data_IF_615992377854
#
_entry.id   IF_615992377854
#
_cell.length_a   1.000
_cell.length_b   1.000
_cell.length_c   1.000
_cell.angle_alpha   90.00
_cell.angle_beta   90.00
_cell.angle_gamma   90.00
#
_symmetry.space_group_name_H-M   'P 1'
#
loop_
_entity.id
_entity.type
_entity.pdbx_description
1 polymer ?
#
# COMPACT_ATOMS: atom_id res chain seq x y z
N UNK A 1 -10.82 -6.06 -0.92
CA UNK A 1 -10.08 -6.28 -2.03
C UNK A 1 -8.54 -6.50 -1.76
N UNK A 2 -8.19 -6.85 -2.96
CA UNK A 2 -6.70 -7.89 -2.89
C UNK A 2 -5.95 -6.42 -3.86
N UNK A 3 -5.34 -5.81 -3.40
CA UNK A 3 -4.41 -5.31 -4.01
C UNK A 3 -2.65 -5.91 -3.98
N UNK A 4 -2.39 -7.16 -2.73
CA UNK A 4 -0.94 -7.29 -3.17
C UNK A 4 -0.88 -8.55 -2.17
N UNK A 5 0.37 -9.61 -2.25
CA UNK A 5 0.90 -10.91 -2.70
C UNK A 5 1.39 -11.11 -0.97
N UNK A 6 2.08 -10.47 -0.03
CA UNK A 6 3.12 -10.50 0.64
C UNK A 6 3.24 -12.08 1.29
N UNK A 7 2.07 -12.75 1.63
CA UNK A 7 2.27 -13.84 1.87
C UNK A 7 2.07 -14.75 1.57
N UNK A 8 1.76 -14.70 -0.33
CA UNK A 8 2.13 -15.72 -1.18
C UNK A 8 0.46 -15.65 -2.15
N UNK A 9 0.58 -15.95 -3.23
CA UNK A 9 -0.50 -16.25 -4.08
C UNK A 9 -1.52 -16.83 -3.86
N UNK A 10 -1.75 -17.81 -2.86
CA UNK A 10 -2.64 -18.85 -2.49
C UNK A 10 -3.36 -18.57 -1.41
N UNK A 11 -4.52 -19.00 -1.51
CA UNK A 11 -5.50 -18.83 -0.11
C UNK A 11 -6.61 -19.64 0.39
N UNK A 12 -6.96 -20.64 1.20
CA UNK A 12 -8.29 -21.24 0.89
C UNK A 12 -9.54 -20.39 1.64
N UNK A 13 -10.59 -20.18 0.79
CA UNK A 13 -11.75 -19.68 1.34
C UNK A 13 -13.10 -20.61 1.51
N UNK A 14 -13.57 -20.12 2.52
CA UNK A 14 -15.26 -20.39 3.23
C UNK A 14 -16.08 -20.00 2.55
N UNK A 15 -16.45 -20.72 0.78
CA UNK A 15 -17.29 -20.60 0.04
C UNK A 15 -18.67 -20.33 1.13
N UNK A 16 -18.90 -21.08 1.80
CA UNK A 16 -19.87 -20.67 3.00
C UNK A 16 -20.20 -19.51 2.74
N UNK A 17 -19.29 -18.90 4.01
CA UNK A 17 -19.35 -17.67 4.27
C UNK A 17 -19.47 -16.48 3.59
N UNK A 18 -18.76 -17.26 2.10
CA UNK A 18 -19.06 -15.45 1.36
C UNK A 18 -20.20 -15.50 0.59
N UNK A 19 -20.77 -17.03 0.84
CA UNK A 19 -22.13 -16.91 -0.02
C UNK A 19 -23.23 -16.08 1.34
N UNK A 20 -23.37 -16.92 2.78
CA UNK A 20 -23.81 -16.30 3.84
C UNK A 20 -23.76 -14.95 3.76
N UNK A 21 -23.07 -14.18 3.87
CA UNK A 21 -22.52 -12.34 3.83
C UNK A 21 -22.44 -11.87 2.70
N UNK A 22 -22.39 -12.81 1.73
CA UNK A 22 -22.86 -11.63 0.22
C UNK A 22 -22.05 -11.41 -0.18
N UNK A 23 -20.30 -12.09 0.54
CA UNK A 23 -19.35 -10.60 0.01
C UNK A 23 -18.63 -10.44 -1.54
N UNK A 24 -18.17 -9.89 -1.91
CA UNK A 24 -17.60 -9.46 -3.13
C UNK A 24 -15.91 -9.61 -2.94
N UNK A 25 -15.19 -10.62 -3.84
CA UNK A 25 -13.90 -10.45 -4.33
C UNK A 25 -13.46 -9.64 -5.27
N UNK A 26 -12.40 -8.28 -4.95
CA UNK A 26 -12.17 -7.57 -6.53
C UNK A 26 -10.49 -7.47 -6.23
N UNK A 27 -9.65 -7.94 -7.23
CA UNK A 27 -8.93 -7.85 -7.25
C UNK A 27 -8.23 -6.78 -8.04
N UNK A 28 -7.23 -5.72 -7.37
CA UNK A 28 -6.41 -4.77 -8.70
C UNK A 28 -5.16 -4.74 -8.20
N UNK A 29 -4.65 -3.96 -9.42
CA UNK A 29 -3.29 -4.08 -9.71
C UNK A 29 -3.09 -2.84 -10.59
N UNK A 30 -1.83 -2.27 -9.87
CA UNK A 30 -1.36 -0.43 -10.71
C UNK A 30 -0.46 -1.00 -11.70
N UNK A 31 0.28 -1.89 -11.62
CA UNK A 31 1.67 -1.72 -12.53
C UNK A 31 1.22 -2.27 -13.96
N UNK A 32 0.30 -2.76 -14.16
CA UNK A 32 -0.18 -4.05 -15.58
C UNK A 32 -1.04 -3.05 -16.09
N UNK A 33 -1.91 -1.77 -14.84
CA UNK A 33 -2.54 -0.54 -15.82
C UNK A 33 -1.88 0.00 -17.22
N UNK A 34 -2.95 0.64 -18.13
CA UNK A 34 -2.30 1.17 -19.26
C UNK A 34 -1.79 2.35 -18.54
N UNK A 35 -1.25 3.55 -19.42
CA UNK A 35 -0.34 4.72 -19.43
C UNK A 35 -1.57 5.66 -18.80
N UNK A 36 -2.48 5.41 -19.85
CA UNK A 36 -4.05 6.61 -19.64
C UNK A 36 -4.70 6.34 -18.41
N UNK A 37 -5.14 5.19 -17.75
CA UNK A 37 -5.28 4.92 -16.74
C UNK A 37 -4.79 5.27 -15.50
N UNK A 38 -3.50 5.45 -15.65
CA UNK A 38 -2.63 5.43 -15.07
C UNK A 38 -2.32 7.52 -14.12
N UNK A 39 -2.34 7.83 -15.74
CA UNK A 39 -2.76 9.64 -15.75
C UNK A 39 -3.97 10.08 -15.24
N UNK A 40 -5.08 8.98 -15.28
CA UNK A 40 -6.28 9.82 -14.52
C UNK A 40 -6.14 9.44 -13.37
N UNK A 41 -6.01 8.19 -12.49
CA UNK A 41 -5.43 7.94 -11.45
C UNK A 41 -4.63 9.07 -10.68
N UNK A 42 -3.54 9.09 -10.77
CA UNK A 42 -2.73 10.10 -10.60
C UNK A 42 -3.52 11.60 -10.35
N UNK A 43 -4.09 11.95 -11.84
CA UNK A 43 -5.27 13.49 -11.65
C UNK A 43 -5.94 13.01 -10.23
N UNK A 44 -7.05 12.21 -10.16
CA UNK A 44 -7.79 11.67 -9.44
C UNK A 44 -7.05 11.94 -7.64
N UNK A 45 -6.00 11.18 -7.65
CA UNK A 45 -4.59 11.58 -5.90
C UNK A 45 -5.16 12.54 -6.31
N UNK A 46 -4.22 13.76 -7.00
CA UNK A 46 -3.84 14.90 -6.73
C UNK A 46 -5.30 15.76 -6.41
N UNK A 47 -5.95 15.76 -6.88
CA UNK A 47 -7.06 16.81 -6.77
C UNK A 47 -7.80 16.43 -5.68
N UNK A 48 -8.32 15.16 -5.24
CA UNK A 48 -8.87 14.68 -4.32
C UNK A 48 -8.23 13.87 -2.90
N UNK A 49 -6.91 13.66 -3.02
CA UNK A 49 -6.54 12.88 -2.08
C UNK A 49 -5.21 13.87 -1.38
N UNK A 50 -4.53 14.79 -2.09
CA UNK A 50 -3.39 15.55 -1.59
C UNK A 50 -3.68 16.38 -0.75
N UNK A 51 -4.97 17.18 -1.07
CA UNK A 51 -5.51 17.72 -0.51
C UNK A 51 -5.90 17.82 1.09
N UNK A 52 -6.21 16.61 1.37
CA UNK A 52 -6.32 16.07 2.76
C UNK A 52 -5.25 15.92 3.49
N UNK A 53 -4.11 15.65 3.14
CA UNK A 53 -2.79 15.62 3.35
C UNK A 53 -2.46 17.17 4.06
N UNK A 54 -2.51 17.90 3.05
CA UNK A 54 -2.40 19.50 3.21
C UNK A 54 -3.39 20.11 4.79
N UNK A 55 -4.52 19.64 4.68
CA UNK A 55 -5.60 19.83 5.43
C UNK A 55 -5.50 19.40 7.05
N UNK A 56 -4.20 18.28 6.91
CA UNK A 56 -3.88 17.31 8.17
C UNK A 56 -5.27 16.66 8.28
N UNK A 57 -5.89 15.89 7.55
CA UNK A 57 -7.26 14.95 7.71
C UNK A 57 -6.57 13.82 7.13
N UNK A 58 -5.71 13.76 6.53
CA UNK A 58 -4.41 12.18 6.22
C UNK A 58 -3.13 12.44 6.61
N UNK A 59 -2.84 11.46 7.23
CA UNK A 59 -1.22 11.51 7.91
C UNK A 59 -0.73 10.04 7.54
N UNK A 60 0.73 9.94 6.62
CA UNK A 60 1.26 8.79 6.70
C UNK A 60 1.56 8.48 8.10
N UNK A 61 1.46 6.85 8.42
CA UNK A 61 2.06 6.50 9.48
C UNK A 61 3.84 6.08 8.97
N UNK A 62 4.46 7.03 9.73
CA UNK A 62 6.17 6.58 9.48
C UNK A 62 6.36 5.71 10.93
N UNK A 63 7.00 4.75 10.85
CA UNK A 63 7.96 3.92 11.76
C UNK A 63 8.98 4.60 12.20
N UNK A 64 9.78 4.64 11.29
CA UNK A 64 11.45 5.20 11.08
C UNK A 64 11.59 6.14 10.05
N UNK A 65 12.49 6.99 10.55
CA UNK A 65 13.47 7.58 9.60
C UNK A 65 14.77 7.43 9.76
N UNK A 66 15.07 6.63 8.62
CA UNK A 66 17.34 6.53 8.43
C UNK A 66 17.68 7.33 7.51
N UNK A 67 19.01 7.27 7.95
CA UNK A 67 19.97 8.18 6.50
C UNK A 67 19.88 6.79 5.40
N UNK A 68 19.99 7.32 4.61
CA UNK A 68 19.91 6.28 3.17
C UNK A 68 21.28 5.81 3.03
N UNK A 69 22.14 5.75 3.79
CA UNK A 69 23.27 4.91 4.21
C UNK A 69 23.05 3.86 4.31
N UNK A 70 21.72 3.69 5.56
CA UNK A 70 21.31 2.72 6.03
C UNK A 70 20.26 1.97 5.73
N UNK A 71 19.95 1.65 4.17
CA UNK A 71 19.10 1.48 3.07
C UNK A 71 19.23 -0.07 3.48
N UNK A 72 20.61 -0.49 3.80
CA UNK A 72 20.17 -2.24 3.90
C UNK A 72 19.15 -2.85 5.37
N UNK A 73 20.03 -1.94 6.27
CA UNK A 73 19.10 -2.11 7.33
C UNK A 73 17.33 -1.72 7.53
N UNK A 74 17.11 -1.16 6.44
CA UNK A 74 15.57 -0.42 6.15
C UNK A 74 15.36 -1.59 5.69
N UNK A 75 15.79 -2.72 4.80
CA UNK A 75 15.23 -3.90 3.89
C UNK A 75 15.26 -5.19 4.80
N UNK A 76 15.97 -5.03 5.79
CA UNK A 76 16.06 -6.07 6.76
C UNK A 76 14.93 -6.03 7.91
N UNK A 77 14.54 -4.71 8.43
CA UNK A 77 13.55 -4.72 8.87
C UNK A 77 12.20 -4.95 8.37
N UNK A 78 12.22 -4.69 6.76
CA UNK A 78 10.44 -4.91 6.16
C UNK A 78 10.69 -6.14 6.11
N UNK A 79 11.89 -6.73 6.19
CA UNK A 79 11.44 -8.47 5.71
C UNK A 79 10.70 -9.03 6.87
N UNK A 80 11.22 -8.32 8.52
CA UNK A 80 11.04 -8.67 9.74
C UNK A 80 9.74 -8.93 10.27
N UNK A 81 8.68 -8.21 9.16
CA UNK A 81 7.68 -7.57 9.49
C UNK A 81 7.22 -6.78 11.14
N UNK A 82 8.32 -6.37 11.79
CA UNK A 82 8.39 -5.94 12.78
C UNK A 82 8.12 -4.46 12.76
N UNK A 83 7.71 -3.64 11.73
CA UNK A 83 7.39 -2.35 11.26
C UNK A 83 5.83 -1.84 11.02
N UNK A 84 5.85 -1.16 11.67
CA UNK A 84 4.15 -0.72 11.39
C UNK A 84 4.37 0.72 10.73
N UNK A 85 3.90 0.89 9.47
CA UNK A 85 4.16 1.90 9.04
C UNK A 85 4.75 2.04 7.81
N UNK A 86 5.83 3.12 7.28
CA UNK A 86 7.08 3.30 6.33
C UNK A 86 7.74 3.46 6.85
N UNK A 87 8.92 2.88 6.55
CA UNK A 87 10.14 3.70 6.75
C UNK A 87 10.62 4.13 5.64
N UNK A 88 10.86 5.89 6.16
CA UNK A 88 11.35 6.28 5.30
C UNK A 88 13.23 6.45 5.27
N UNK A 89 13.81 6.98 3.98
CA UNK A 89 14.90 7.35 4.23
C UNK A 89 15.24 8.79 3.86
N UNK A 90 15.80 9.13 4.50
CA UNK A 90 16.41 10.65 4.20
C UNK A 90 18.02 10.77 3.35
N UNK A 91 17.62 10.99 2.71
CA UNK A 91 18.80 11.44 1.21
C UNK A 91 19.30 12.66 1.89
N UNK A 92 21.20 12.82 2.21
CA UNK A 92 21.76 14.22 3.15
C UNK A 92 22.58 14.25 2.07
#
# INVERSE_FOLDING_TARGET
MVVGLTSGSRAELDMGTILRKRLKMIGTTLRARSLEEKIELARDVSEHVIPLFDAGKLRPVVDRVLSFEKIRLAHELMHSNETFGKIVLRWE
#
